data_IF_739574890108
#
_entry.id   IF_739574890108
#
_cell.length_a   1.000
_cell.length_b   1.000
_cell.length_c   1.000
_cell.angle_alpha   90.00
_cell.angle_beta   90.00
_cell.angle_gamma   90.00
#
_symmetry.space_group_name_H-M   'P 1'
#
loop_
_entity.id
_entity.type
_entity.pdbx_description
1 polymer ?
#
# COMPACT_ATOMS: atom_id res chain seq x y z
N UNK A 1 25.61 -24.52 22.06
CA UNK A 1 26.07 -24.16 20.98
C UNK A 1 25.50 -24.52 19.60
N UNK A 2 24.11 -25.07 19.69
CA UNK A 2 23.65 -25.83 18.44
C UNK A 2 22.12 -24.26 18.50
N UNK A 3 22.09 -23.66 18.65
CA UNK A 3 21.21 -21.84 18.64
C UNK A 3 21.57 -20.74 17.63
N UNK A 4 23.14 -21.01 17.34
CA UNK A 4 23.71 -20.21 16.43
C UNK A 4 23.32 -20.48 14.88
N UNK A 5 23.60 -22.00 15.09
CA UNK A 5 23.30 -22.66 13.61
C UNK A 5 21.85 -22.34 12.94
N UNK A 6 20.52 -22.62 13.96
CA UNK A 6 19.44 -22.16 13.30
C UNK A 6 18.82 -20.89 13.14
N UNK A 7 20.03 -19.68 13.72
CA UNK A 7 19.67 -18.47 13.79
C UNK A 7 20.31 -17.99 12.45
N UNK A 8 21.47 -18.29 11.78
CA UNK A 8 22.55 -18.70 10.59
C UNK A 8 20.97 -18.70 10.01
N UNK A 9 20.87 -20.03 9.57
CA UNK A 9 19.73 -20.61 8.87
C UNK A 9 18.44 -19.61 8.49
N UNK A 10 18.17 -19.10 9.47
CA UNK A 10 17.20 -18.62 9.89
C UNK A 10 17.44 -16.60 8.91
N UNK A 11 18.37 -16.73 9.23
CA UNK A 11 19.13 -15.32 8.95
C UNK A 11 18.91 -15.35 6.76
N UNK A 12 19.61 -16.29 6.52
CA UNK A 12 20.13 -16.36 5.62
C UNK A 12 18.62 -16.64 4.43
N UNK A 13 17.74 -18.02 5.04
CA UNK A 13 16.28 -17.83 4.69
C UNK A 13 15.91 -16.34 4.24
N UNK A 14 15.79 -15.72 5.14
CA UNK A 14 15.22 -14.13 5.07
C UNK A 14 15.25 -13.73 4.59
N UNK A 15 17.12 -13.30 3.89
CA UNK A 15 17.76 -12.62 3.46
C UNK A 15 17.57 -13.27 1.42
N UNK A 16 17.44 -14.70 1.40
CA UNK A 16 16.64 -14.88 0.29
C UNK A 16 15.43 -14.45 -0.55
N UNK A 17 14.73 -14.53 0.53
CA UNK A 17 12.88 -13.98 0.50
C UNK A 17 12.93 -12.52 0.08
N UNK A 18 13.83 -11.35 0.95
CA UNK A 18 14.12 -9.87 0.61
C UNK A 18 14.89 -9.98 -0.94
N UNK A 19 15.50 -10.83 -1.25
CA UNK A 19 16.75 -10.66 -2.73
C UNK A 19 14.95 -11.07 -3.82
N UNK A 20 14.07 -11.85 -2.99
CA UNK A 20 13.78 -12.19 -4.16
C UNK A 20 12.51 -11.26 -4.50
N UNK A 21 11.99 -10.36 -3.18
CA UNK A 21 11.27 -9.48 -3.18
C UNK A 21 11.85 -8.06 -4.69
N UNK A 22 13.04 -8.35 -3.99
CA UNK A 22 13.63 -7.04 -4.58
C UNK A 22 13.89 -7.31 -6.21
N UNK A 23 13.98 -8.26 -6.72
CA UNK A 23 14.05 -8.45 -7.91
C UNK A 23 12.59 -8.74 -8.76
N UNK A 24 11.56 -8.45 -8.19
CA UNK A 24 10.56 -8.05 -8.72
C UNK A 24 10.82 -6.83 -9.47
N UNK A 25 11.31 -6.73 -10.62
CA UNK A 25 11.43 -5.24 -11.76
C UNK A 25 10.45 -4.72 -11.97
N UNK A 26 10.21 -3.20 -12.15
CA UNK A 26 9.08 -2.61 -12.58
C UNK A 26 8.87 -2.86 -13.60
N UNK A 27 7.26 -2.48 -13.23
CA UNK A 27 6.05 -2.67 -14.31
C UNK A 27 6.90 -1.95 -15.57
N UNK A 28 7.23 -3.09 -17.01
CA UNK A 28 7.76 -2.58 -18.11
C UNK A 28 7.40 -0.93 -18.61
N UNK A 29 8.16 -0.19 -18.52
CA UNK A 29 8.24 1.40 -18.97
C UNK A 29 7.33 1.35 -20.17
N UNK A 30 6.14 1.85 -19.64
CA UNK A 30 5.50 2.18 -21.04
C UNK A 30 6.18 2.87 -22.32
N UNK A 31 6.36 1.50 -23.31
CA UNK A 31 6.70 2.18 -24.80
C UNK A 31 5.96 3.04 -25.05
N UNK A 32 6.31 4.08 -25.86
CA UNK A 32 5.42 5.31 -26.00
C UNK A 32 5.36 4.23 -27.73
N UNK A 33 4.57 3.28 -28.15
CA UNK A 33 3.90 3.25 -29.34
C UNK A 33 3.86 4.32 -30.19
N UNK A 34 5.16 5.01 -30.58
CA UNK A 34 4.94 5.51 -32.31
C UNK A 34 4.29 5.32 -33.48
N UNK A 35 2.78 4.97 -32.98
CA UNK A 35 2.26 5.20 -34.17
C UNK A 35 2.11 5.53 -35.39
N UNK A 36 3.27 5.34 -36.10
CA UNK A 36 3.85 5.63 -37.70
C UNK A 36 2.46 6.15 -38.04
N UNK A 37 1.49 7.25 -38.12
CA UNK A 37 0.66 7.86 -38.67
C UNK A 37 0.89 9.48 -39.24
N UNK A 38 1.56 9.27 -40.51
CA UNK A 38 1.77 10.44 -41.19
C UNK A 38 0.90 11.72 -40.60
N UNK A 39 1.57 13.03 -40.46
CA UNK A 39 1.03 14.23 -40.31
C UNK A 39 2.27 15.62 -40.12
N UNK A 40 2.58 15.86 -40.36
CA UNK A 40 4.27 16.69 -40.28
C UNK A 40 3.70 18.40 -39.68
N UNK A 41 4.17 18.64 -38.57
CA UNK A 41 4.20 19.96 -38.37
C UNK A 41 5.59 19.73 -37.71
N UNK A 42 6.87 20.12 -38.21
CA UNK A 42 7.96 20.60 -37.25
C UNK A 42 8.33 21.86 -37.77
N UNK A 43 8.85 22.45 -36.11
CA UNK A 43 8.99 23.95 -35.90
C UNK A 43 9.04 24.30 -34.28
N UNK A 44 10.02 25.18 -33.85
CA UNK A 44 10.97 25.41 -34.00
C UNK A 44 11.63 26.32 -32.83
N UNK A 45 12.76 25.88 -32.72
CA UNK A 45 13.15 27.09 -31.37
C UNK A 45 12.94 28.25 -31.19
N UNK A 46 12.46 29.31 -30.45
CA UNK A 46 12.40 30.81 -30.15
C UNK A 46 11.46 30.79 -29.11
N UNK A 47 12.00 31.82 -28.30
CA UNK A 47 11.65 32.76 -27.10
C UNK A 47 11.62 32.29 -26.04
N UNK A 48 12.54 32.64 -25.09
CA UNK A 48 12.76 32.76 -23.44
C UNK A 48 12.05 34.56 -23.45
N UNK A 49 10.91 34.62 -23.53
CA UNK A 49 10.16 35.72 -22.98
C UNK A 49 8.85 35.25 -22.22
N UNK A 50 9.30 35.63 -20.76
CA UNK A 50 8.78 35.40 -19.40
C UNK A 50 6.90 35.83 -20.13
N UNK A 51 6.24 34.65 -20.70
CA UNK A 51 5.09 34.39 -21.51
C UNK A 51 4.08 34.05 -20.06
N UNK A 52 3.67 35.05 -20.05
CA UNK A 52 2.24 35.08 -19.18
C UNK A 52 1.68 34.20 -19.65
N UNK A 53 1.48 33.10 -18.41
CA UNK A 53 0.96 31.86 -18.46
C UNK A 53 -0.44 32.20 -18.45
N UNK A 54 -1.35 31.94 -19.77
CA UNK A 54 -2.51 32.58 -19.77
C UNK A 54 -3.49 31.87 -18.83
N UNK A 55 -4.21 33.02 -17.99
CA UNK A 55 -5.11 32.79 -16.88
C UNK A 55 -5.88 31.19 -17.10
N UNK A 56 -6.61 31.06 -18.34
CA UNK A 56 -7.06 29.80 -18.32
C UNK A 56 -6.09 28.31 -18.51
N UNK A 57 -5.05 28.57 -18.71
CA UNK A 57 -4.49 27.58 -18.69
C UNK A 57 -4.00 26.86 -16.97
N UNK A 58 -4.03 28.30 -16.30
CA UNK A 58 -3.80 28.54 -15.04
C UNK A 58 -4.97 28.23 -14.22
N UNK A 59 -5.79 28.43 -14.30
CA UNK A 59 -7.39 27.91 -14.19
C UNK A 59 -7.84 26.25 -14.08
N UNK A 60 -7.35 25.81 -15.50
CA UNK A 60 -7.45 24.37 -15.70
C UNK A 60 -6.37 23.97 -14.74
N UNK A 61 -5.59 24.07 -14.71
CA UNK A 61 -4.46 23.30 -13.62
C UNK A 61 -4.63 23.23 -12.50
N UNK A 62 -4.94 24.78 -11.99
CA UNK A 62 -5.61 24.81 -10.44
C UNK A 62 -6.95 23.94 -10.36
N UNK A 63 -7.82 23.66 -11.19
CA UNK A 63 -8.71 23.23 -11.19
C UNK A 63 -8.44 21.84 -11.41
N UNK A 64 -7.55 21.24 -12.24
CA UNK A 64 -6.84 19.76 -12.21
C UNK A 64 -6.70 19.51 -10.91
N UNK A 65 -5.31 20.25 -10.44
CA UNK A 65 -4.97 20.13 -9.33
C UNK A 65 -6.10 19.84 -7.49
N UNK A 66 -6.78 20.91 -7.63
CA UNK A 66 -7.97 21.01 -6.39
C UNK A 66 -8.81 19.48 -6.92
N UNK A 67 -9.11 19.28 -7.96
CA UNK A 67 -9.61 17.89 -8.26
C UNK A 67 -8.78 16.81 -7.48
N UNK A 68 -7.48 17.02 -8.05
CA UNK A 68 -6.41 15.56 -7.07
C UNK A 68 -6.35 15.56 -5.78
N UNK A 69 -5.99 17.00 -5.55
CA UNK A 69 -5.97 17.30 -3.61
C UNK A 69 -7.22 16.73 -2.83
N UNK A 70 -8.43 16.90 -3.19
CA UNK A 70 -9.62 16.62 -3.08
C UNK A 70 -9.61 14.66 -2.63
N UNK A 71 -9.21 14.19 -3.74
CA UNK A 71 -9.31 13.14 -3.49
C UNK A 71 -8.55 12.40 -3.20
N UNK A 72 -7.27 12.60 -2.96
CA UNK A 72 -5.82 12.45 -2.29
C UNK A 72 -6.50 12.56 -0.25
N UNK A 73 -7.09 13.51 -0.55
CA UNK A 73 -7.16 14.05 0.99
C UNK A 73 -8.24 13.13 1.64
N UNK A 74 -9.33 12.67 0.97
CA UNK A 74 -10.35 12.04 1.21
C UNK A 74 -10.24 10.55 1.49
N UNK A 75 -9.16 9.98 0.45
CA UNK A 75 -8.66 8.58 0.76
C UNK A 75 -7.25 8.08 2.02
N UNK A 76 -6.94 8.89 2.36
CA UNK A 76 -6.28 9.67 3.73
C UNK A 76 -6.84 9.38 5.02
N UNK A 77 -8.12 10.64 5.02
CA UNK A 77 -8.99 10.92 6.07
C UNK A 77 -9.81 9.08 6.49
N UNK A 78 -9.94 8.59 5.40
CA UNK A 78 -10.45 6.89 5.17
C UNK A 78 -9.39 5.89 5.75
N UNK A 79 -7.87 6.53 5.66
CA UNK A 79 -6.72 5.29 5.95
C UNK A 79 -6.33 5.52 7.63
N UNK A 80 -6.83 7.06 8.19
CA UNK A 80 -6.86 7.10 9.63
C UNK A 80 -7.46 6.13 10.58
N UNK A 81 -8.46 5.88 10.18
CA UNK A 81 -9.33 5.05 11.10
C UNK A 81 -9.44 3.58 10.84
N UNK A 82 -8.42 2.66 10.35
CA UNK A 82 -8.28 1.48 9.98
C UNK A 82 -7.22 0.89 9.64
N UNK A 83 -5.91 0.71 10.32
CA UNK A 83 -4.93 -0.39 9.82
C UNK A 83 -5.42 -1.51 9.29
N UNK A 84 -6.03 -1.02 7.81
CA UNK A 84 -5.94 -2.37 7.12
C UNK A 84 -5.06 -3.76 6.97
N UNK A 85 -5.44 -4.64 7.91
CA UNK A 85 -4.09 -5.73 8.08
C UNK A 85 -4.23 -6.34 6.83
N UNK A 86 -4.76 -6.01 5.79
CA UNK A 86 -5.03 -6.83 4.65
C UNK A 86 -5.94 -8.58 5.11
N UNK A 87 -6.16 -8.02 5.84
CA UNK A 87 -7.59 -9.22 6.75
C UNK A 87 -8.12 -9.43 5.88
N UNK A 88 -8.96 -8.23 5.32
CA UNK A 88 -10.08 -8.09 4.47
C UNK A 88 -10.05 -8.77 2.71
N UNK A 89 -8.63 -8.97 2.13
CA UNK A 89 -8.70 -8.71 0.64
C UNK A 89 -7.88 -9.68 0.49
N UNK A 90 -8.99 -10.51 -0.08
CA UNK A 90 -8.56 -11.89 -0.82
C UNK A 90 -9.09 -13.52 0.04
N UNK A 91 -8.77 -14.35 -0.23
CA UNK A 91 -9.04 -15.54 0.76
C UNK A 91 -7.81 -15.81 1.46
N UNK A 92 -6.71 -15.59 1.34
CA UNK A 92 -6.12 -16.18 2.64
C UNK A 92 -6.17 -14.56 3.38
N UNK A 93 -6.50 -13.32 3.15
CA UNK A 93 -6.78 -12.37 4.51
C UNK A 93 -7.49 -13.15 5.14
N UNK A 94 -8.70 -13.21 4.53
CA UNK A 94 -9.69 -13.91 4.97
C UNK A 94 -10.56 -15.45 6.05
N UNK A 95 -9.37 -16.15 5.65
CA UNK A 95 -8.98 -17.48 6.66
C UNK A 95 -8.15 -16.96 7.50
N UNK A 96 -7.27 -15.97 6.88
CA UNK A 96 -5.95 -15.81 8.48
C UNK A 96 -7.08 -14.96 9.46
N UNK A 97 -7.91 -14.11 8.93
CA UNK A 97 -8.86 -13.68 10.32
C UNK A 97 -10.01 -13.77 10.43
N UNK A 98 -10.30 -14.79 10.28
CA UNK A 98 -11.43 -15.72 10.72
C UNK A 98 -10.39 -16.97 11.86
N UNK A 99 -9.35 -17.43 11.49
CA UNK A 99 -8.24 -18.59 11.88
C UNK A 99 -8.17 -17.62 13.53
N UNK A 100 -7.80 -16.94 13.52
CA UNK A 100 -6.95 -15.26 14.35
C UNK A 100 -8.12 -15.21 15.30
N UNK A 101 -9.51 -14.80 14.75
CA UNK A 101 -10.64 -14.37 15.32
C UNK A 101 -10.90 -16.00 16.65
N UNK A 102 -11.16 -17.08 15.81
CA UNK A 102 -11.38 -18.38 16.71
C UNK A 102 -10.27 -18.36 17.85
N UNK A 103 -9.11 -17.98 17.70
CA UNK A 103 -8.19 -18.24 18.58
C UNK A 103 -8.35 -17.28 19.88
N UNK A 104 -8.36 -15.91 19.30
CA UNK A 104 -9.05 -15.09 20.28
C UNK A 104 -10.30 -15.30 21.18
N UNK A 105 -11.02 -16.19 20.36
CA UNK A 105 -12.48 -16.36 21.16
C UNK A 105 -11.80 -17.64 22.56
N UNK A 106 -11.44 -18.61 21.85
CA UNK A 106 -11.06 -19.80 22.47
C UNK A 106 -10.02 -19.44 23.84
N UNK A 107 -8.93 -18.06 23.50
CA UNK A 107 -8.09 -17.47 24.77
C UNK A 107 -9.04 -16.62 25.30
N UNK A 108 -10.72 -16.61 25.44
CA UNK A 108 -11.11 -15.41 25.94
C UNK A 108 -11.49 -16.03 27.51
N UNK A 109 -11.32 -14.92 28.54
CA UNK A 109 -11.17 -15.34 29.89
C UNK A 109 -12.41 -15.22 30.48
N UNK A 110 -13.18 -14.66 29.60
CA UNK A 110 -14.82 -14.57 30.56
C UNK A 110 -15.83 -15.64 29.22
N UNK A 111 -15.01 -16.68 28.46
CA UNK A 111 -16.27 -17.40 27.54
C UNK A 111 -16.59 -18.09 28.60
N UNK A 112 -18.19 -19.11 28.24
CA UNK A 112 -19.39 -19.59 29.25
C UNK A 112 -18.48 -21.18 29.21
N UNK A 113 -18.56 -21.32 30.87
CA UNK A 113 -18.01 -22.68 31.43
C UNK A 113 -16.59 -22.26 31.93
N UNK A 114 -15.88 -21.20 31.79
CA UNK A 114 -14.73 -20.59 32.86
C UNK A 114 -15.53 -20.17 34.02
N UNK A 115 -15.41 -20.84 35.00
CA UNK A 115 -15.22 -20.47 36.29
C UNK A 115 -14.69 -19.19 36.55
N UNK A 116 -15.33 -18.00 36.75
CA UNK A 116 -15.10 -16.54 37.53
C UNK A 116 -14.11 -17.24 38.29
N UNK A 117 -13.01 -17.01 38.70
CA UNK A 117 -12.36 -17.10 40.00
C UNK A 117 -12.65 -16.30 41.30
N UNK A 118 -13.65 -16.39 42.08
CA UNK A 118 -14.58 -15.94 42.97
C UNK A 118 -12.96 -15.31 43.62
N UNK A 119 -13.21 -14.16 43.64
CA UNK A 119 -12.61 -12.97 44.63
C UNK A 119 -12.81 -13.36 45.90
N UNK A 120 -12.00 -14.20 46.53
CA UNK A 120 -12.52 -14.92 47.96
C UNK A 120 -10.92 -14.85 48.31
N UNK A 121 -10.02 -13.80 49.06
CA UNK A 121 -9.54 -13.64 50.02
C UNK A 121 -9.74 -12.37 51.03
N UNK A 122 -10.25 -12.43 52.04
CA UNK A 122 -10.20 -12.00 53.15
C UNK A 122 -10.33 -10.00 53.00
#
# INVERSE_FOLDING_TARGET
>A
MMTNRFAFTALTFLLMCLLAISSNEAAPMPRYQSNGGGGGYGGGYGGNELEEVPDDLLMELMTRFGRTIIRARNDLENSKRTVDFGLARGYSGTQEAKHRMGLAAANFPGGPGRRRRSETDV
#
